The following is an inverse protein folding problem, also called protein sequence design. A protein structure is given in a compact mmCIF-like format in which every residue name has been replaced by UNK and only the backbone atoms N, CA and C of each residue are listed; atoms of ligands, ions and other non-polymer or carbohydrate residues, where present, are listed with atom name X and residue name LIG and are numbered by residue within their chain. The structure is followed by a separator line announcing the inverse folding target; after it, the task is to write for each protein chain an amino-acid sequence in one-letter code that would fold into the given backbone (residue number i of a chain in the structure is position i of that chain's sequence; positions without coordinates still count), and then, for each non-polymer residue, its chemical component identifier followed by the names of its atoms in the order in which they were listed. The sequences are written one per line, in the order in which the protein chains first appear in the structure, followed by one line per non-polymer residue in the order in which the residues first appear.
data_IF_386507970834
#
_entry.id   IF_386507970834
#
_cell.length_a   1.000
_cell.length_b   1.000
_cell.length_c   1.000
_cell.angle_alpha   90.00
_cell.angle_beta   90.00
_cell.angle_gamma   90.00
#
_symmetry.space_group_name_H-M   'P 1'
#
loop_
_entity.id
_entity.type
_entity.pdbx_description
1 polymer ?
#
# COMPACT_ATOMS: atom_id res chain seq x y z
N UNK A 1 7.78 7.34 35.38
CA UNK A 1 7.22 8.67 35.85
C UNK A 1 7.95 9.19 35.66
N UNK A 2 7.60 9.74 34.19
CA UNK A 2 7.89 11.15 33.72
C UNK A 2 7.07 12.58 33.96
N UNK A 3 7.13 13.62 33.97
CA UNK A 3 6.66 14.79 34.42
C UNK A 3 5.78 14.57 34.03
N UNK A 4 5.39 14.12 32.16
CA UNK A 4 4.01 13.86 31.58
C UNK A 4 3.45 13.62 32.65
N UNK A 5 3.28 12.25 33.25
CA UNK A 5 2.21 11.45 34.03
C UNK A 5 1.80 11.92 34.95
N UNK A 6 2.72 12.76 35.83
CA UNK A 6 2.37 13.68 36.90
C UNK A 6 1.64 14.74 36.26
N UNK A 7 1.39 15.18 35.45
CA UNK A 7 0.82 16.30 34.84
C UNK A 7 -0.82 15.85 34.22
N UNK A 8 -0.81 14.84 33.84
CA UNK A 8 -2.31 14.08 33.81
C UNK A 8 -3.23 13.76 34.78
N UNK A 9 -2.57 13.61 36.41
CA UNK A 9 -2.95 12.85 36.51
C UNK A 9 -3.64 14.08 37.74
N UNK A 10 -2.88 15.37 37.47
CA UNK A 10 -3.24 16.66 38.60
C UNK A 10 -4.51 17.34 37.56
N UNK A 11 -4.25 17.14 36.23
CA UNK A 11 -5.43 17.62 35.42
C UNK A 11 -6.55 16.88 35.74
N UNK A 12 -6.36 15.53 35.44
CA UNK A 12 -7.62 14.72 36.10
C UNK A 12 -7.89 15.11 37.09
N UNK A 13 -7.41 15.18 38.11
CA UNK A 13 -7.79 15.68 39.43
C UNK A 13 -8.69 17.17 39.48
N UNK A 14 -7.96 18.35 39.20
CA UNK A 14 -8.19 19.28 38.61
C UNK A 14 -9.88 19.65 37.90
N UNK A 15 -9.79 18.61 36.83
CA UNK A 15 -11.41 18.88 36.43
C UNK A 15 -12.16 18.14 37.12
N UNK A 16 -11.91 16.65 37.62
CA UNK A 16 -12.54 15.87 38.69
C UNK A 16 -13.62 16.34 40.23
N UNK A 17 -12.36 17.77 40.28
CA UNK A 17 -12.56 18.00 41.62
C UNK A 17 -12.81 19.91 41.86
N UNK A 18 -13.37 20.18 41.15
CA UNK A 18 -13.80 21.79 41.09
C UNK A 18 -14.60 22.63 41.79
N UNK A 19 -14.48 22.88 42.97
CA UNK A 19 -15.54 23.90 43.32
C UNK A 19 -14.47 25.18 43.70
N UNK A 20 -14.67 26.10 43.31
CA UNK A 20 -14.10 27.84 43.26
C UNK A 20 -12.71 28.01 43.35
N UNK A 21 -12.15 28.68 42.47
CA UNK A 21 -11.66 30.11 41.81
C UNK A 21 -9.71 30.12 42.66
N UNK A 22 -9.86 29.79 44.19
CA UNK A 22 -8.83 30.13 45.19
C UNK A 22 -7.20 28.93 45.11
N UNK A 23 -7.75 27.87 44.66
CA UNK A 23 -6.61 26.48 44.76
C UNK A 23 -5.73 26.33 44.14
N UNK A 24 -6.38 26.68 42.51
CA UNK A 24 -5.84 26.39 41.09
C UNK A 24 -4.09 27.46 41.37
N UNK A 25 -4.15 28.97 41.57
CA UNK A 25 -3.22 29.86 41.32
C UNK A 25 -1.83 29.30 42.02
N UNK A 26 -1.93 28.51 43.43
CA UNK A 26 -1.07 28.32 44.26
C UNK A 26 -0.40 27.05 43.49
N UNK A 27 -1.43 26.53 42.95
CA UNK A 27 -0.78 25.18 42.48
C UNK A 27 -0.17 25.16 41.34
N UNK A 28 -0.51 26.15 40.04
CA UNK A 28 -0.05 26.31 38.89
C UNK A 28 1.41 26.96 38.51
N UNK A 29 2.12 27.67 39.76
CA UNK A 29 3.36 28.49 39.44
C UNK A 29 4.86 27.27 39.18
N UNK A 30 4.56 26.67 38.80
CA UNK A 30 5.80 25.51 37.95
C UNK A 30 5.74 25.31 36.55
N UNK A 31 5.11 25.87 36.06
CA UNK A 31 5.13 25.37 34.51
C UNK A 31 3.72 26.59 33.72
N UNK A 32 4.28 27.78 32.87
CA UNK A 32 4.08 28.03 32.47
C UNK A 32 2.93 28.01 31.03
N UNK A 33 2.92 26.93 30.65
CA UNK A 33 2.01 26.28 29.63
C UNK A 33 1.33 26.04 30.33
N UNK A 34 1.10 25.24 31.45
CA UNK A 34 0.26 24.46 32.42
C UNK A 34 -0.50 25.46 32.93
N UNK A 35 0.07 26.64 33.50
CA UNK A 35 -1.16 27.53 33.89
C UNK A 35 -1.92 28.30 33.21
N UNK A 36 -1.66 28.56 31.78
CA UNK A 36 -2.60 29.03 30.69
C UNK A 36 -3.55 28.27 30.67
N UNK A 37 -3.27 26.79 30.16
CA UNK A 37 -4.47 25.72 30.13
C UNK A 37 -5.59 25.62 31.37
N UNK A 38 -5.01 25.62 32.35
CA UNK A 38 -5.65 25.03 33.27
C UNK A 38 -6.64 26.56 34.05
N UNK A 39 -5.71 28.01 33.90
CA UNK A 39 -6.86 29.03 34.15
C UNK A 39 -8.09 29.48 33.05
N UNK A 40 -7.62 28.74 31.35
CA UNK A 40 -8.38 29.22 30.75
C UNK A 40 -9.39 28.05 30.93
N UNK A 41 -9.35 26.45 31.37
CA UNK A 41 -10.10 25.56 31.56
C UNK A 41 -11.46 26.19 32.47
N UNK A 42 -10.99 27.51 33.50
CA UNK A 42 -11.66 27.67 34.46
C UNK A 42 -12.15 28.81 34.56
N UNK A 43 -11.71 29.79 33.25
CA UNK A 43 -12.20 31.14 33.55
C UNK A 43 -12.53 31.64 32.18
N UNK A 44 -12.33 31.37 31.21
CA UNK A 44 -12.63 32.00 30.31
C UNK A 44 -14.17 31.16 29.71
N UNK A 45 -15.05 32.26 28.76
CA UNK A 45 -16.62 31.66 28.19
C UNK A 45 -16.08 31.66 26.86
N UNK A 46 -15.48 31.98 25.76
CA UNK A 46 -15.15 32.25 24.32
C UNK A 46 -15.30 30.97 23.71
N UNK A 47 -15.40 30.77 22.59
CA UNK A 47 -15.92 29.69 21.76
C UNK A 47 -14.25 28.97 21.60
N UNK A 48 -13.44 29.93 21.38
CA UNK A 48 -12.12 29.65 20.66
C UNK A 48 -11.23 28.78 22.05
N UNK A 49 -11.39 28.48 23.07
CA UNK A 49 -10.59 28.08 24.76
C UNK A 49 -11.39 26.79 24.37
N UNK A 50 -12.32 26.72 24.27
CA UNK A 50 -13.22 25.39 24.55
C UNK A 50 -12.70 24.51 23.60
N UNK A 51 -12.08 25.14 21.93
CA UNK A 51 -11.92 24.10 21.11
C UNK A 51 -10.35 23.73 21.03
N UNK A 52 -9.87 24.67 22.24
CA UNK A 52 -8.19 24.52 22.35
C UNK A 52 -8.24 23.55 23.27
N UNK A 53 -9.39 23.41 24.16
CA UNK A 53 -8.62 22.45 24.95
C UNK A 53 -9.11 20.75 24.68
N UNK A 54 -10.22 21.04 23.39
CA UNK A 54 -10.81 19.65 23.02
C UNK A 54 -9.53 19.68 22.27
N UNK A 55 -9.16 20.65 21.32
CA UNK A 55 -8.04 20.10 20.53
C UNK A 55 -6.58 19.68 21.25
N UNK A 56 -6.69 19.81 22.80
CA UNK A 56 -5.31 19.02 23.27
C UNK A 56 -5.70 18.00 24.12
N UNK A 57 -7.04 18.00 24.35
CA UNK A 57 -7.45 16.63 25.20
C UNK A 57 -7.35 15.47 24.17
N UNK A 58 -7.88 15.88 23.03
CA UNK A 58 -7.52 14.60 21.65
C UNK A 58 -6.24 14.28 21.52
N UNK A 59 -5.36 15.74 21.64
CA UNK A 59 -4.03 15.04 21.20
C UNK A 59 -3.60 14.52 22.27
N UNK A 60 -3.40 14.20 23.61
CA UNK A 60 -3.14 13.35 24.42
C UNK A 60 -3.82 12.54 24.83
N UNK A 61 -5.01 12.04 24.84
CA UNK A 61 -6.25 11.51 25.02
C UNK A 61 -6.63 11.30 26.81
N UNK A 62 -6.95 12.44 27.09
CA UNK A 62 -7.37 13.11 28.02
C UNK A 62 -9.11 13.33 27.93
N UNK A 63 -9.69 12.13 27.91
CA UNK A 63 -10.92 12.24 28.19
C UNK A 63 -11.80 12.66 28.80
N UNK A 64 -11.35 13.09 30.00
CA UNK A 64 -12.03 14.20 31.01
C UNK A 64 -11.93 15.84 30.73
N UNK A 65 -11.49 15.99 29.96
CA UNK A 65 -11.20 17.14 29.33
C UNK A 65 -11.77 17.37 27.78
N UNK A 66 -11.65 16.31 27.50
CA UNK A 66 -12.23 16.34 25.78
C UNK A 66 -14.51 16.20 26.31
N UNK A 67 -14.63 15.29 27.29
CA UNK A 67 -15.54 15.27 27.62
C UNK A 67 -16.47 16.62 28.24
N UNK A 68 -16.08 17.37 29.01
CA UNK A 68 -16.13 18.77 29.48
C UNK A 68 -16.36 19.71 28.35
N UNK A 69 -15.15 19.78 27.57
CA UNK A 69 -15.21 21.34 26.65
C UNK A 69 -16.48 20.57 25.92
N UNK A 70 -16.72 19.73 25.75
CA UNK A 70 -18.17 19.53 25.05
C UNK A 70 -19.35 19.47 25.50
N UNK A 71 -19.17 18.84 26.86
CA UNK A 71 -20.59 20.05 27.81
C UNK A 71 -20.04 21.41 27.87
N UNK A 72 -19.39 21.73 27.58
CA UNK A 72 -19.54 23.32 27.60
C UNK A 72 -19.36 24.01 26.41
N UNK A 73 -19.93 22.71 25.03
CA UNK A 73 -20.41 23.76 23.73
C UNK A 73 -19.17 23.81 22.62
N UNK A 74 -17.94 23.08 23.23
CA UNK A 74 -16.84 23.47 21.97
C UNK A 74 -17.37 22.21 20.90
N UNK A 75 -17.43 23.60 19.88
CA UNK A 75 -17.52 22.55 17.92
C UNK A 75 -16.41 21.48 18.03
N UNK A 76 -17.34 20.27 17.78
CA UNK A 76 -16.32 18.98 17.60
C UNK A 76 -15.99 19.53 16.33
N UNK A 77 -16.40 19.75 15.50
CA UNK A 77 -15.65 20.06 13.79
C UNK A 77 -14.94 21.12 13.75
N UNK A 78 -14.50 21.88 15.05
CA UNK A 78 -13.57 22.88 14.58
C UNK A 78 -12.17 22.40 14.28
N UNK A 79 -11.71 23.40 13.23
CA UNK A 79 -10.34 23.13 12.74
C UNK A 79 -9.26 23.33 14.09
N UNK A 80 -8.27 22.35 14.33
CA UNK A 80 -7.42 21.94 15.32
C UNK A 80 -5.81 22.77 15.09
N UNK A 81 -5.50 22.40 13.59
CA UNK A 81 -4.37 22.76 13.52
C UNK A 81 -4.12 23.10 12.00
N UNK A 82 -2.94 23.31 11.57
CA UNK A 82 -2.55 23.55 9.91
C UNK A 82 -2.78 22.33 8.97
N UNK A 83 -3.11 21.42 9.36
CA UNK A 83 -3.63 20.26 8.43
C UNK A 83 -4.84 20.34 7.92
N UNK A 84 -5.56 21.33 8.81
CA UNK A 84 -7.23 20.95 8.21
C UNK A 84 -7.98 19.99 9.04
N UNK A 85 -7.22 19.30 10.50
CA UNK A 85 -7.93 18.19 10.91
C UNK A 85 -8.88 18.61 12.06
N UNK A 86 -9.59 18.01 12.62
CA UNK A 86 -10.76 18.01 14.07
C UNK A 86 -9.92 17.61 14.76
N UNK A 87 -11.01 17.36 16.10
CA UNK A 87 -10.40 16.89 17.24
C UNK A 87 -10.14 15.20 16.93
N UNK A 88 -11.19 14.54 15.80
CA UNK A 88 -11.19 12.94 16.11
C UNK A 88 -10.13 12.55 15.09
N UNK A 89 -9.22 13.42 14.30
CA UNK A 89 -8.48 13.12 13.70
C UNK A 89 -7.15 12.42 14.76
N UNK A 90 -7.04 13.41 15.52
CA UNK A 90 -5.64 12.80 16.37
C UNK A 90 -6.33 11.67 17.63
N UNK A 91 -7.91 11.48 18.04
CA UNK A 91 -8.36 10.24 18.06
C UNK A 91 -8.01 9.06 17.94
N UNK A 92 -8.02 8.95 16.35
CA UNK A 92 -8.27 7.69 15.52
C UNK A 92 -6.53 7.34 14.96
N UNK A 93 -5.55 8.58 14.97
CA UNK A 93 -4.52 8.00 14.74
C UNK A 93 -3.92 7.62 16.37
N UNK A 94 -3.89 7.89 17.57
CA UNK A 94 -3.36 7.82 18.42
C UNK A 94 -4.10 6.16 18.65
N UNK A 95 -5.56 6.07 18.74
CA UNK A 95 -6.62 4.93 18.93
C UNK A 95 -7.08 5.56 20.50
N UNK A 96 -7.77 6.37 20.75
CA UNK A 96 -8.01 6.92 22.15
C UNK A 96 -9.35 6.62 21.82
N UNK A 97 -9.89 5.12 21.99
CA UNK A 97 -11.46 4.57 21.73
C UNK A 97 -11.83 5.51 22.16
N UNK A 98 -11.94 5.93 23.34
CA UNK A 98 -13.14 6.42 24.69
C UNK A 98 -13.13 7.80 23.81
N UNK A 99 -12.60 8.81 23.34
CA UNK A 99 -12.22 10.12 22.63
C UNK A 99 -13.08 9.60 21.27
N UNK A 100 -12.59 8.60 20.94
CA UNK A 100 -13.36 8.56 19.01
C UNK A 100 -14.96 8.00 19.32
N UNK A 101 -15.42 7.25 20.46
CA UNK A 101 -16.52 7.22 20.55
C UNK A 101 -17.39 8.15 21.51
N UNK A 102 -16.66 9.37 22.07
CA UNK A 102 -17.23 10.12 22.86
C UNK A 102 -17.51 10.95 21.54
N UNK A 103 -17.02 11.22 20.74
CA UNK A 103 -16.61 12.13 19.26
C UNK A 103 -17.88 11.58 18.55
N UNK A 104 -17.58 10.42 18.00
CA UNK A 104 -19.03 9.91 17.36
C UNK A 104 -20.16 10.24 17.67
N UNK A 105 -20.34 9.53 19.11
CA UNK A 105 -21.91 9.69 19.70
C UNK A 105 -22.03 11.03 20.02
N UNK A 106 -21.25 12.37 19.50
CA UNK A 106 -21.78 13.57 19.35
C UNK A 106 -22.12 13.60 17.83
N UNK A 107 -22.23 13.27 17.00
CA UNK A 107 -22.37 13.09 15.44
C UNK A 107 -20.96 14.08 14.93
N UNK A 108 -19.98 13.48 15.45
CA UNK A 108 -18.38 14.04 14.81
C UNK A 108 -18.78 14.35 13.10
N UNK A 109 -18.06 14.97 11.82
CA UNK A 109 -17.58 14.90 10.95
C UNK A 109 -16.91 13.69 10.44
N UNK A 110 -16.98 12.38 10.22
CA UNK A 110 -16.51 11.34 9.74
C UNK A 110 -15.24 11.77 7.89
N UNK A 111 -16.29 12.53 7.44
CA UNK A 111 -16.38 12.37 5.80
C UNK A 111 -15.11 13.43 5.62
N UNK A 112 -15.02 14.71 6.66
CA UNK A 112 -13.95 15.55 6.44
C UNK A 112 -13.19 14.71 6.14
N UNK A 113 -12.05 15.46 5.07
CA UNK A 113 -10.18 15.43 4.64
C UNK A 113 -9.39 16.28 5.42
N UNK A 114 -7.82 16.02 5.55
CA UNK A 114 -7.48 16.75 6.32
C UNK A 114 -6.78 17.88 4.89
N UNK A 115 -5.93 18.82 4.72
CA UNK A 115 -5.57 19.37 3.76
C UNK A 115 -4.52 18.62 3.01
N UNK A 116 -4.02 17.85 3.22
CA UNK A 116 -3.78 16.78 2.14
C UNK A 116 -4.80 16.16 1.05
N UNK A 117 -5.71 16.01 1.91
CA UNK A 117 -6.84 14.85 1.22
C UNK A 117 -6.90 13.94 1.61
N UNK A 118 -6.30 13.22 2.77
CA UNK A 118 -6.84 11.84 3.62
C UNK A 118 -7.91 12.37 4.23
N UNK A 119 -8.52 11.10 4.42
CA UNK A 119 -10.34 10.58 4.92
C UNK A 119 -9.57 10.08 6.09
N UNK A 120 -10.62 9.75 7.21
CA UNK A 120 -10.64 9.27 8.69
C UNK A 120 -10.02 7.49 7.92
N UNK A 121 -10.64 6.87 7.46
CA UNK A 121 -10.12 5.46 6.96
C UNK A 121 -8.97 5.41 6.64
N UNK A 122 -8.13 6.60 5.61
CA UNK A 122 -6.48 6.25 5.71
C UNK A 122 -5.80 6.08 7.30
N UNK A 123 -6.03 7.43 8.35
CA UNK A 123 -5.85 7.51 9.62
C UNK A 123 -6.18 5.78 9.90
N UNK A 124 -6.89 5.64 9.94
CA UNK A 124 -7.99 4.18 10.90
C UNK A 124 -6.61 2.98 10.18
N UNK A 125 -6.48 2.93 9.01
CA UNK A 125 -5.29 2.12 8.05
C UNK A 125 -4.34 1.64 8.96
N UNK A 126 -3.78 3.26 9.05
CA UNK A 126 -2.05 3.37 9.25
C UNK A 126 -1.96 2.67 10.60
N UNK A 127 -3.31 2.67 11.38
CA UNK A 127 -3.09 2.37 13.04
C UNK A 127 -2.53 0.69 12.71
N UNK A 128 -3.04 -0.06 11.98
CA UNK A 128 -3.11 -1.46 11.83
C UNK A 128 -4.55 -1.82 12.85
N UNK A 129 -5.52 -1.11 13.37
CA UNK A 129 -6.16 -1.69 14.11
C UNK A 129 -7.52 -2.04 13.50
N UNK A 130 -7.87 -2.98 12.62
CA UNK A 130 -9.46 -3.48 12.34
C UNK A 130 -10.57 -3.23 13.02
N UNK A 131 -10.59 -3.08 14.18
CA UNK A 131 -11.77 -2.70 15.32
C UNK A 131 -12.01 -1.38 14.37
N UNK A 132 -10.54 -0.50 14.63
CA UNK A 132 -11.23 1.09 14.15
C UNK A 132 -11.42 1.14 12.87
N UNK A 133 -10.54 0.74 11.74
CA UNK A 133 -11.08 0.63 10.21
C UNK A 133 -12.68 0.35 9.95
N UNK A 134 -12.67 -0.48 10.62
CA UNK A 134 -14.54 -1.45 11.19
C UNK A 134 -15.35 -0.13 11.74
N UNK A 135 -15.08 0.09 12.15
CA UNK A 135 -15.84 1.49 13.03
C UNK A 135 -15.88 2.69 12.32
N UNK A 136 -14.78 3.00 11.72
CA UNK A 136 -14.93 3.98 10.77
C UNK A 136 -15.89 4.30 9.35
N UNK A 137 -15.79 2.81 9.13
CA UNK A 137 -16.53 2.66 7.79
C UNK A 137 -17.98 2.27 8.13
N UNK A 138 -18.18 1.95 9.57
CA UNK A 138 -19.55 1.82 9.39
C UNK A 138 -20.82 3.42 9.81
N UNK A 139 -19.99 4.12 10.02
CA UNK A 139 -20.15 5.35 10.22
C UNK A 139 -20.38 5.98 8.79
N UNK A 140 -20.13 4.96 7.63
CA UNK A 140 -20.34 5.54 6.06
C UNK A 140 -19.26 6.37 5.55
N UNK A 141 -18.28 6.47 6.14
CA UNK A 141 -17.06 7.03 5.40
C UNK A 141 -16.84 6.26 4.09
N UNK A 142 -16.67 7.01 2.72
CA UNK A 142 -16.48 6.57 1.32
C UNK A 142 -15.43 5.81 1.44
N UNK A 143 -14.65 4.73 1.83
CA UNK A 143 -13.69 3.92 1.38
C UNK A 143 -12.80 4.16 0.29
N UNK A 144 -13.38 4.42 -1.08
CA UNK A 144 -13.10 4.83 -2.25
C UNK A 144 -12.44 6.06 -2.43
N UNK A 145 -12.82 6.89 -1.14
CA UNK A 145 -12.79 8.07 -1.55
C UNK A 145 -11.56 8.77 -1.55
N UNK A 146 -10.48 8.80 -2.30
CA UNK A 146 -8.94 9.19 -2.48
C UNK A 146 -8.63 10.56 -3.25
N UNK A 147 -8.14 11.27 -3.04
CA UNK A 147 -7.84 12.38 -3.59
C UNK A 147 -6.52 11.81 -4.76
N UNK A 148 -6.53 12.06 -5.81
CA UNK A 148 -5.74 12.23 -6.58
C UNK A 148 -3.84 12.38 -6.21
N UNK A 149 -2.48 11.79 -6.10
CA UNK A 149 -1.94 12.06 -4.81
C UNK A 149 -1.77 11.19 -3.66
N UNK A 150 -2.78 10.78 -3.45
CA UNK A 150 -3.27 9.87 -1.88
C UNK A 150 -2.96 8.05 -2.96
N UNK A 151 -2.87 7.50 -1.24
CA UNK A 151 -2.45 6.25 -1.24
C UNK A 151 -3.76 5.52 -0.96
N UNK A 152 -4.68 5.02 -1.78
CA UNK A 152 -5.64 4.20 -1.46
C UNK A 152 -5.59 2.97 -0.69
N UNK A 153 -6.68 3.34 0.68
CA UNK A 153 -6.86 2.52 1.80
C UNK A 153 -6.38 1.22 1.66
N UNK A 154 -6.72 0.66 0.77
CA UNK A 154 -6.73 -1.02 0.65
C UNK A 154 -5.22 -0.99 -0.19
N UNK A 155 -4.46 -0.34 -0.93
CA UNK A 155 -3.09 -0.04 -1.40
C UNK A 155 -2.53 -0.09 0.03
N UNK A 156 -2.85 1.14 0.90
CA UNK A 156 -1.80 1.18 2.35
C UNK A 156 -1.91 0.15 2.92
N UNK A 157 -2.56 -0.90 3.04
CA UNK A 157 -3.37 -1.93 3.98
C UNK A 157 -2.23 -3.35 3.43
N UNK A 158 -2.11 -3.19 1.84
CA UNK A 158 -1.24 -4.06 1.72
C UNK A 158 0.29 -3.75 2.12
N UNK A 159 0.29 -2.88 2.08
CA UNK A 159 1.92 -1.54 2.21
C UNK A 159 1.96 -1.65 3.53
N UNK A 160 1.72 -2.15 4.84
CA UNK A 160 1.67 -2.45 5.92
C UNK A 160 2.05 -3.69 5.94
N UNK A 161 1.02 -4.70 4.96
CA UNK A 161 0.92 -5.95 5.54
C UNK A 161 -0.33 -6.35 6.56
N UNK A 162 -1.19 -5.43 6.79
CA UNK A 162 -2.24 -5.69 7.33
C UNK A 162 -3.26 -6.74 6.91
N UNK A 163 -3.21 -8.31 6.46
CA UNK A 163 -3.85 -8.76 5.62
C UNK A 163 -5.38 -8.95 6.08
N UNK A 164 -5.82 -9.07 7.68
CA UNK A 164 -7.06 -8.84 8.01
C UNK A 164 -7.82 -7.90 7.65
N UNK A 165 -7.36 -6.50 7.75
CA UNK A 165 -7.56 -5.28 7.24
C UNK A 165 -7.96 -5.37 5.44
N UNK A 166 -6.97 -6.07 4.90
CA UNK A 166 -6.92 -6.24 3.42
C UNK A 166 -8.12 -6.71 3.24
N UNK A 167 -8.28 -8.31 3.72
CA UNK A 167 -9.43 -8.83 3.55
C UNK A 167 -10.92 -8.09 4.04
N UNK A 168 -11.22 -7.54 4.74
CA UNK A 168 -12.07 -6.48 5.14
C UNK A 168 -12.47 -5.72 4.51
N UNK A 169 -11.33 -4.87 3.78
CA UNK A 169 -11.54 -3.78 3.08
C UNK A 169 -12.47 -4.11 1.75
N UNK A 170 -11.65 -5.65 1.16
CA UNK A 170 -12.18 -5.80 -0.45
C UNK A 170 -13.41 -6.54 -0.22
N UNK A 171 -14.15 -7.04 0.82
CA UNK A 171 -15.14 -7.49 1.32
C UNK A 171 -16.19 -6.57 1.50
N UNK A 172 -15.40 -4.98 1.75
CA UNK A 172 -15.88 -3.70 1.80
C UNK A 172 -16.50 -3.24 0.82
N UNK A 173 -15.66 -3.78 -0.91
CA UNK A 173 -16.23 -2.95 -2.04
C UNK A 173 -14.85 -2.10 -2.22
N UNK A 174 -13.73 -2.45 -1.71
CA UNK A 174 -12.43 -1.20 -2.02
C UNK A 174 -11.79 -1.91 -3.55
N UNK A 175 -11.79 -1.11 -4.59
CA UNK A 175 -11.30 -1.14 -5.79
C UNK A 175 -10.17 -1.75 -5.46
N UNK A 176 -9.62 -2.77 -6.00
CA UNK A 176 -8.62 -4.08 -6.20
C UNK A 176 -7.33 -4.12 -7.02
N UNK A 177 -7.44 -2.79 -7.73
CA UNK A 177 -7.18 -2.43 -9.20
C UNK A 177 -6.60 -0.81 -9.61
N UNK A 178 -7.17 0.13 -7.91
CA UNK A 178 -6.70 1.14 -7.90
C UNK A 178 -5.03 0.90 -7.22
N UNK A 179 -4.15 2.40 -7.97
CA UNK A 179 -3.01 2.78 -7.90
C UNK A 179 -2.34 3.76 -7.12
N UNK A 180 -1.62 3.98 -7.07
CA UNK A 180 -0.85 5.32 -6.54
C UNK A 180 -0.25 5.89 -7.99
N UNK A 181 0.14 7.27 -7.35
CA UNK A 181 1.06 8.26 -8.30
C UNK A 181 1.91 7.57 -9.11
N UNK A 182 2.44 6.14 -9.01
CA UNK A 182 3.73 5.40 -9.05
C UNK A 182 3.38 4.67 -9.80
N UNK A 183 1.89 3.99 -10.51
CA UNK A 183 1.19 3.01 -10.69
C UNK A 183 1.32 1.66 -9.91
N UNK A 184 1.90 1.95 -8.63
CA UNK A 184 1.78 0.51 -7.82
C UNK A 184 0.27 0.39 -7.40
N UNK A 185 0.14 -1.23 -7.48
CA UNK A 185 -1.32 -1.55 -7.14
C UNK A 185 -0.77 -2.78 -5.74
N UNK A 186 -2.29 -2.94 -5.80
CA UNK A 186 -2.04 -3.78 -3.95
C UNK A 186 -0.96 -5.28 -4.86
N UNK A 187 -1.09 -5.45 -6.02
CA UNK A 187 -0.22 -6.99 -6.29
C UNK A 187 1.25 -6.28 -6.51
N UNK A 188 1.63 -5.06 -6.90
CA UNK A 188 2.71 -4.36 -6.95
C UNK A 188 3.86 -4.89 -5.42
N UNK A 189 2.96 -4.20 -5.02
CA UNK A 189 3.45 -3.98 -3.50
C UNK A 189 3.36 -5.14 -2.60
N UNK A 190 2.55 -6.16 -3.10
CA UNK A 190 2.59 -7.71 -2.59
C UNK A 190 3.54 -8.57 -2.56
N UNK A 191 3.68 -8.15 -4.49
CA UNK A 191 5.03 -8.94 -4.79
C UNK A 191 6.48 -8.54 -4.14
N UNK A 192 6.70 -7.42 -3.22
CA UNK A 192 7.87 -6.75 -2.81
C UNK A 192 7.77 -7.25 -1.11
N UNK A 193 6.54 -7.82 -0.49
CA UNK A 193 6.32 -8.10 0.59
C UNK A 193 6.94 -9.24 1.03
N UNK A 194 7.57 -9.50 1.98
CA UNK A 194 7.91 -10.97 2.38
C UNK A 194 6.76 -12.30 2.82
N UNK A 195 5.87 -11.41 3.45
CA UNK A 195 4.95 -12.14 3.38
C UNK A 195 3.59 -12.42 2.19
N UNK A 196 3.51 -13.73 1.56
CA UNK A 196 3.01 -14.25 0.83
C UNK A 196 1.42 -14.20 0.93
N UNK A 197 0.80 -14.38 2.04
CA UNK A 197 -0.32 -14.16 2.19
C UNK A 197 -1.49 -13.26 2.21
N UNK A 198 -1.00 -11.96 1.91
CA UNK A 198 -1.86 -11.13 1.11
C UNK A 198 -2.18 -11.16 -0.48
N UNK A 199 -0.71 -12.01 -1.05
CA UNK A 199 -0.06 -12.24 -2.21
C UNK A 199 -1.60 -13.27 -2.40
N UNK A 200 -1.33 -14.21 -2.03
CA UNK A 200 -2.40 -15.75 -2.15
C UNK A 200 -4.08 -14.97 -2.24
N UNK A 201 -3.66 -14.08 -1.28
CA UNK A 201 -5.21 -13.72 -1.32
C UNK A 201 -6.03 -12.94 -2.26
N UNK A 202 -4.91 -12.06 -2.80
CA UNK A 202 -5.55 -11.19 -4.42
C UNK A 202 -5.38 -12.02 -5.29
N UNK A 203 -4.87 -13.30 -5.65
CA UNK A 203 -4.69 -14.29 -6.50
C UNK A 203 -6.12 -14.89 -6.58
N UNK A 204 -6.58 -15.40 -5.14
CA UNK A 204 -7.70 -15.98 -5.05
C UNK A 204 -8.98 -15.44 -5.65
N UNK A 205 -8.83 -14.27 -5.00
CA UNK A 205 -9.90 -13.27 -5.48
C UNK A 205 -9.85 -12.79 -6.88
N UNK A 206 -8.86 -13.10 -7.64
CA UNK A 206 -9.38 -13.51 -9.20
C UNK A 206 -8.79 -11.97 -9.94
N UNK A 207 -7.95 -11.18 -9.06
CA UNK A 207 -7.59 -9.95 -9.38
C UNK A 207 -6.81 -9.78 -11.14
N UNK A 208 -6.56 -11.10 -11.39
CA UNK A 208 -5.96 -11.32 -13.17
C UNK A 208 -7.15 -11.21 -13.92
N UNK A 209 -8.22 -11.84 -13.58
CA UNK A 209 -9.17 -11.94 -14.54
C UNK A 209 -10.18 -10.74 -14.90
N UNK A 210 -10.51 -10.12 -13.77
CA UNK A 210 -10.72 -8.81 -13.75
C UNK A 210 -9.86 -7.62 -15.00
N UNK A 211 -9.02 -7.57 -14.81
CA UNK A 211 -8.11 -6.73 -15.70
C UNK A 211 -7.89 -6.58 -17.19
N UNK A 212 -8.68 -6.02 -17.84
CA UNK A 212 -9.13 -6.47 -19.12
C UNK A 212 -7.32 -5.72 -20.09
N UNK A 213 -7.00 -5.29 -19.24
CA UNK A 213 -5.55 -4.94 -19.59
C UNK A 213 -4.46 -5.06 -18.73
N UNK A 214 -4.02 -6.59 -18.62
CA UNK A 214 -3.09 -6.72 -17.76
C UNK A 214 -1.50 -6.23 -18.14
N UNK A 215 -1.40 -5.25 -18.29
CA UNK A 215 -0.76 -4.35 -18.16
C UNK A 215 0.16 -4.69 -16.59
N UNK A 216 -0.41 -4.12 -15.57
CA UNK A 216 -0.05 -3.74 -14.78
C UNK A 216 0.22 -5.39 -13.48
N UNK A 217 -0.45 -6.12 -14.10
CA UNK A 217 -0.02 -7.78 -13.79
C UNK A 217 0.87 -8.12 -14.09
N UNK A 218 1.55 -7.76 -15.36
CA UNK A 218 3.18 -8.19 -15.95
C UNK A 218 4.15 -7.25 -15.21
N UNK A 219 4.07 -6.13 -15.08
CA UNK A 219 5.35 -5.71 -14.25
C UNK A 219 5.18 -6.36 -12.64
N UNK A 220 4.31 -6.94 -12.40
CA UNK A 220 4.39 -7.92 -10.77
C UNK A 220 5.22 -9.03 -11.18
N UNK A 221 5.29 -9.69 -12.47
CA UNK A 221 5.51 -11.05 -13.01
C UNK A 221 7.36 -10.42 -13.35
N UNK A 222 7.29 -9.49 -14.21
CA UNK A 222 8.77 -8.97 -14.32
C UNK A 222 9.72 -8.63 -12.68
N UNK A 223 8.62 -7.84 -12.11
CA UNK A 223 9.42 -7.45 -10.82
C UNK A 223 10.03 -8.93 -9.62
N UNK A 224 9.31 -9.94 -10.09
CA UNK A 224 9.74 -11.08 -9.52
C UNK A 224 10.84 -11.70 -10.45
N UNK A 225 11.04 -11.39 -11.55
CA UNK A 225 12.63 -12.38 -12.55
C UNK A 225 13.42 -11.25 -12.05
N UNK A 226 13.08 -10.22 -12.02
CA UNK A 226 14.26 -9.18 -11.62
C UNK A 226 15.08 -9.37 -10.25
N UNK A 227 14.04 -9.92 -9.34
CA UNK A 227 14.12 -9.85 -7.99
C UNK A 227 14.78 -11.23 -7.64
N UNK A 228 14.77 -12.15 -8.88
CA UNK A 228 15.18 -14.00 -9.05
C UNK A 228 14.27 -14.61 -8.13
N UNK A 229 12.62 -14.11 -7.44
CA UNK A 229 11.49 -15.20 -6.42
C UNK A 229 11.17 -15.37 -7.63
N UNK A 230 11.62 -16.52 -7.47
CA UNK A 230 10.74 -18.18 -8.08
C UNK A 230 9.67 -19.03 -7.22
N UNK A 231 9.34 -18.30 -6.01
CA UNK A 231 8.45 -18.95 -4.83
C UNK A 231 7.04 -18.07 -5.59
N UNK A 232 7.59 -16.37 -5.65
CA UNK A 232 6.58 -15.54 -6.21
C UNK A 232 6.15 -15.66 -7.29
N UNK A 233 7.18 -16.19 -8.48
CA UNK A 233 7.07 -16.53 -9.86
C UNK A 233 5.65 -17.71 -10.01
N UNK A 234 6.12 -18.88 -9.43
CA UNK A 234 4.96 -19.66 -9.65
C UNK A 234 3.52 -19.62 -8.89
N UNK A 235 3.01 -18.73 -7.97
CA UNK A 235 2.04 -18.37 -7.45
C UNK A 235 1.77 -17.41 -8.47
N UNK A 236 1.94 -16.24 -9.12
CA UNK A 236 1.62 -15.25 -10.04
C UNK A 236 0.97 -16.26 -11.18
N UNK A 237 1.77 -17.01 -11.58
CA UNK A 237 1.61 -18.13 -12.64
C UNK A 237 0.45 -19.15 -12.45
N UNK A 238 0.41 -19.47 -11.44
CA UNK A 238 -0.69 -20.30 -10.52
C UNK A 238 -2.08 -19.36 -10.91
N UNK A 239 -2.02 -18.52 -10.14
CA UNK A 239 -2.97 -17.23 -10.56
C UNK A 239 -3.29 -16.50 -12.03
N UNK A 240 -2.91 -17.18 -12.85
CA UNK A 240 -3.13 -16.97 -14.66
C UNK A 240 -2.56 -15.58 -15.17
N UNK A 241 -1.10 -15.14 -14.11
CA UNK A 241 -0.26 -14.43 -14.95
C UNK A 241 -0.28 -14.81 -16.28
N UNK A 242 -0.23 -13.91 -17.40
CA UNK A 242 0.67 -13.89 -18.66
C UNK A 242 1.96 -13.55 -19.03
N UNK A 243 2.75 -14.81 -19.12
CA UNK A 243 4.15 -14.31 -19.36
C UNK A 243 4.89 -13.06 -20.38
N UNK A 244 3.37 -12.83 -21.77
CA UNK A 244 3.63 -12.15 -22.78
C UNK A 244 2.86 -11.22 -22.95
N UNK A 245 2.86 -10.11 -21.65
CA UNK A 245 1.91 -9.01 -21.83
C UNK A 245 3.20 -7.52 -21.90
N UNK A 246 3.19 -7.66 -23.31
CA UNK A 246 4.57 -6.35 -23.77
C UNK A 246 4.18 -5.14 -23.07
N UNK A 247 5.57 -4.08 -22.18
CA UNK A 247 5.23 -3.10 -22.05
C UNK A 247 6.34 -2.38 -22.72
N UNK A 248 6.22 -0.73 -22.02
CA UNK A 248 7.21 0.37 -22.98
C UNK A 248 8.39 0.00 -22.79
N UNK A 249 8.96 -1.26 -23.11
CA UNK A 249 10.70 -1.70 -23.59
C UNK A 249 10.36 -2.36 -24.39
N UNK A 250 8.78 -2.95 -24.98
CA UNK A 250 8.84 -4.05 -25.91
C UNK A 250 9.11 -5.17 -25.31
N UNK A 251 9.65 -5.85 -24.23
CA UNK A 251 10.40 -6.45 -23.26
C UNK A 251 8.97 -7.11 -22.03
N UNK A 252 8.73 -8.68 -22.00
CA UNK A 252 8.35 -9.64 -21.77
C UNK A 252 9.21 -10.03 -20.75
N UNK A 253 8.67 -10.55 -19.14
CA UNK A 253 8.62 -11.24 -18.32
C UNK A 253 9.76 -12.18 -18.69
N UNK A 254 9.54 -13.41 -19.60
CA UNK A 254 10.59 -14.06 -19.92
C UNK A 254 11.41 -13.76 -20.92
N UNK A 255 11.19 -12.77 -21.24
CA UNK A 255 12.58 -11.94 -22.02
C UNK A 255 13.43 -11.51 -21.16
N UNK A 256 13.05 -10.80 -20.31
CA UNK A 256 13.85 -10.17 -19.17
C UNK A 256 14.28 -10.97 -17.91
N UNK A 257 13.88 -12.23 -17.78
CA UNK A 257 14.51 -14.03 -17.54
C UNK A 257 15.72 -14.45 -18.72
N UNK A 258 16.08 -14.26 -19.56
CA UNK A 258 16.36 -14.53 -20.40
C UNK A 258 17.59 -13.50 -20.95
N UNK A 259 17.53 -12.59 -20.33
CA UNK A 259 18.54 -11.39 -20.22
C UNK A 259 19.37 -11.65 -18.88
N UNK A 260 18.63 -11.33 -17.60
CA UNK A 260 18.76 -11.92 -16.60
C UNK A 260 19.76 -13.11 -16.12
N UNK A 261 19.72 -13.68 -17.10
CA UNK A 261 20.22 -15.05 -16.40
C UNK A 261 19.18 -16.42 -15.96
N UNK A 262 18.31 -16.02 -15.59
CA UNK A 262 17.27 -16.84 -14.48
C UNK A 262 17.23 -17.90 -15.89
N UNK A 263 17.92 -18.89 -16.11
CA UNK A 263 17.22 -20.15 -16.89
C UNK A 263 15.92 -20.47 -16.10
N UNK A 264 15.91 -21.19 -15.22
CA UNK A 264 14.84 -21.55 -14.41
C UNK A 264 13.26 -21.13 -14.36
N UNK A 265 13.48 -19.30 -14.52
CA UNK A 265 12.18 -18.75 -14.18
C UNK A 265 11.90 -18.58 -15.41
N UNK A 266 12.60 -18.85 -16.73
CA UNK A 266 12.27 -18.59 -17.98
C UNK A 266 11.72 -19.96 -18.68
N UNK A 267 12.29 -21.31 -18.53
CA UNK A 267 11.87 -22.54 -18.35
C UNK A 267 10.17 -22.76 -17.89
N UNK A 268 10.32 -22.13 -16.59
CA UNK A 268 8.89 -22.38 -15.93
C UNK A 268 7.81 -21.82 -16.65
N UNK A 269 7.76 -20.53 -17.10
CA UNK A 269 7.20 -19.17 -17.91
C UNK A 269 6.83 -20.06 -19.03
N UNK A 270 7.97 -20.80 -19.88
CA UNK A 270 7.50 -20.71 -21.04
C UNK A 270 7.06 -22.19 -21.30
N UNK A 271 7.05 -23.23 -20.02
CA UNK A 271 6.49 -24.40 -19.91
C UNK A 271 4.91 -24.44 -20.25
N UNK A 272 4.35 -23.37 -19.55
CA UNK A 272 3.29 -23.14 -19.27
C UNK A 272 2.54 -22.49 -20.51
N UNK A 273 2.77 -22.24 -21.40
CA UNK A 273 2.72 -21.42 -22.98
C UNK A 273 2.77 -22.54 -23.74
N UNK A 274 3.85 -23.51 -23.93
CA UNK A 274 4.29 -24.59 -25.02
C UNK A 274 3.08 -25.14 -25.15
N UNK A 275 1.52 -25.41 -24.44
CA UNK A 275 0.77 -26.25 -24.41
C UNK A 275 -0.54 -25.00 -25.55
N UNK A 276 -0.05 -24.15 -25.91
CA UNK A 276 -0.84 -23.31 -26.72
C UNK A 276 -0.42 -23.88 -28.36
N UNK A 277 -1.01 -24.22 -29.18
CA UNK A 277 -0.59 -24.38 -30.44
C UNK A 277 0.04 -22.82 -30.97
N UNK A 278 0.64 -23.42 -31.74
CA UNK A 278 1.23 -22.48 -32.94
C UNK A 278 2.17 -21.49 -31.44
N UNK A 279 2.04 -21.54 -30.22
CA UNK A 279 3.24 -20.78 -29.56
C UNK A 279 4.85 -20.84 -30.23
N UNK A 280 5.23 -21.97 -30.45
CA UNK A 280 6.26 -22.10 -30.85
C UNK A 280 6.71 -21.76 -31.70
N UNK A 281 5.98 -21.66 -32.75
CA UNK A 281 6.10 -20.88 -34.25
C UNK A 281 5.76 -19.48 -34.55
N UNK A 282 5.27 -18.78 -33.51
CA UNK A 282 5.03 -17.34 -32.99
C UNK A 282 5.80 -16.70 -32.55
N UNK A 283 6.22 -17.32 -31.08
CA UNK A 283 7.40 -16.55 -30.51
C UNK A 283 8.83 -17.14 -29.85
N UNK A 284 8.83 -18.22 -30.81
CA UNK A 284 9.87 -19.49 -30.61
C UNK A 284 11.33 -18.85 -30.76
N UNK A 285 11.20 -18.36 -31.92
CA UNK A 285 12.22 -17.40 -32.84
C UNK A 285 12.86 -16.10 -31.98
N UNK A 286 12.00 -15.33 -31.25
CA UNK A 286 12.01 -14.15 -30.25
C UNK A 286 12.76 -14.89 -29.01
N UNK A 287 12.28 -15.49 -28.51
CA UNK A 287 12.49 -16.39 -27.30
C UNK A 287 14.03 -16.72 -26.95
N UNK A 288 14.62 -17.67 -28.81
CA UNK A 288 15.74 -18.31 -28.52
C UNK A 288 16.91 -17.30 -28.65
N UNK A 289 16.32 -16.21 -29.50
CA UNK A 289 17.58 -15.26 -29.48
C UNK A 289 18.05 -14.30 -28.23
N UNK A 290 16.80 -14.39 -27.70
CA UNK A 290 17.10 -13.03 -26.40
C UNK A 290 17.80 -14.74 -25.36
N UNK A 291 17.49 -16.11 -25.48
CA UNK A 291 18.22 -17.18 -24.30
C UNK A 291 19.46 -16.87 -24.70
N UNK A 292 20.21 -16.54 -26.12
CA UNK A 292 21.69 -17.00 -26.56
C UNK A 292 22.14 -15.72 -25.85
N UNK A 293 21.65 -14.29 -26.58
CA UNK A 293 21.92 -13.40 -26.06
C UNK A 293 22.17 -13.13 -24.64
N UNK A 294 21.15 -13.52 -23.54
CA UNK A 294 21.35 -13.17 -21.92
C UNK A 294 22.49 -14.62 -21.57
N UNK A 295 23.00 -15.54 -22.47
CA UNK A 295 23.83 -16.56 -22.29
C UNK A 295 23.00 -17.83 -21.10
N UNK A 296 21.86 -17.57 -21.25
CA UNK A 296 20.93 -18.98 -20.62
C UNK A 296 20.97 -20.10 -21.71
N UNK A 297 21.93 -21.07 -20.60
CA UNK A 297 22.52 -22.22 -21.83
C UNK A 297 21.32 -23.12 -21.45
N UNK A 298 20.64 -23.36 -20.18
CA UNK A 298 19.69 -24.53 -19.76
C UNK A 298 18.52 -23.92 -20.53
N UNK A 299 17.92 -22.63 -20.77
CA UNK A 299 16.95 -22.40 -21.72
C UNK A 299 17.27 -22.90 -22.96
N UNK A 300 18.13 -22.08 -23.49
CA UNK A 300 18.75 -22.34 -24.95
C UNK A 300 18.08 -23.69 -25.16
N UNK A 301 18.85 -24.87 -24.37
CA UNK A 301 18.80 -25.98 -24.92
C UNK A 301 17.10 -26.60 -24.72
N UNK A 302 16.37 -26.21 -23.67
CA UNK A 302 15.08 -26.44 -23.10
C UNK A 302 14.40 -26.13 -24.77
N UNK A 303 14.76 -24.91 -25.59
CA UNK A 303 13.81 -24.47 -26.74
C UNK A 303 13.95 -25.24 -28.09
N UNK A 304 15.29 -25.60 -28.22
CA UNK A 304 16.08 -26.54 -29.25
C UNK A 304 15.19 -27.87 -29.31
N UNK A 305 15.42 -28.47 -27.53
CA UNK A 305 14.60 -29.70 -27.46
C UNK A 305 12.64 -29.88 -27.65
N UNK A 306 12.37 -28.61 -27.90
CA UNK A 306 10.89 -28.13 -28.03
C UNK A 306 10.93 -28.64 -29.74
N UNK A 307 11.94 -28.62 -30.74
CA UNK A 307 11.87 -28.33 -32.09
C UNK A 307 11.52 -27.41 -32.71
N UNK A 308 12.73 -26.18 -31.70
CA UNK A 308 12.96 -24.95 -32.58
C UNK A 308 14.38 -25.55 -33.64
N UNK A 309 14.47 -25.09 -34.60
CA UNK A 309 15.39 -25.81 -36.07
C UNK A 309 16.02 -23.59 -35.88
N UNK A 310 17.01 -23.84 -35.19
CA UNK A 310 18.02 -22.94 -35.51
C UNK A 310 18.49 -22.59 -36.73
N UNK A 311 18.42 -24.12 -37.90
CA UNK A 311 19.12 -23.17 -38.88
C UNK A 311 17.86 -23.13 -40.35
N UNK A 312 16.63 -23.74 -40.05
CA UNK A 312 15.54 -23.46 -40.84
C UNK A 312 15.12 -21.95 -41.16
N UNK A 313 15.10 -21.28 -39.46
CA UNK A 313 14.11 -20.72 -39.17
C UNK A 313 14.04 -18.84 -39.07
N UNK A 314 15.39 -18.94 -38.90
CA UNK A 314 15.83 -17.80 -38.07
C UNK A 314 16.97 -16.41 -39.18
N UNK A 315 17.23 -16.79 -40.21
CA UNK A 315 18.43 -16.26 -40.90
C UNK A 315 18.16 -14.89 -41.98
N UNK A 316 17.47 -14.93 -42.17
CA UNK A 316 16.95 -13.83 -43.46
C UNK A 316 16.54 -12.44 -42.74
N UNK A 317 15.59 -12.62 -41.56
CA UNK A 317 14.88 -10.85 -41.55
C UNK A 317 15.11 -10.92 -39.55
N UNK A 318 15.98 -10.79 -39.10
CA UNK A 318 16.39 -9.66 -37.99
C UNK A 318 16.05 -8.53 -38.61
N UNK A 319 15.06 -7.41 -38.65
CA UNK A 319 14.88 -6.59 -39.31
C UNK A 319 16.11 -5.30 -38.67
N UNK A 320 17.02 -4.98 -39.11
CA UNK A 320 17.84 -3.77 -38.81
C UNK A 320 17.66 -2.98 -37.52
N UNK A 321 16.32 -2.75 -37.14
CA UNK A 321 15.89 -2.48 -36.41
C UNK A 321 16.16 -2.31 -34.56
N UNK A 322 16.53 -3.49 -34.46
CA UNK A 322 16.89 -3.77 -33.09
C UNK A 322 18.22 -3.94 -33.30
N UNK A 323 18.97 -2.42 -32.62
CA UNK A 323 19.98 -2.37 -33.33
C UNK A 323 21.16 -3.01 -32.20
N UNK A 324 22.31 -3.75 -32.93
CA UNK A 324 23.65 -3.62 -32.03
C UNK A 324 24.51 -4.73 -32.35
N UNK A 325 24.81 -4.82 -33.83
CA UNK A 325 26.05 -5.78 -34.39
C UNK A 325 25.57 -7.24 -35.13
N UNK A 326 25.75 -7.30 -36.13
CA UNK A 326 25.24 -8.63 -37.10
C UNK A 326 26.32 -9.77 -36.33
N UNK A 327 26.00 -10.45 -35.41
CA UNK A 327 26.44 -11.81 -35.00
C UNK A 327 25.37 -12.48 -35.03
N UNK A 328 25.17 -13.67 -35.66
CA UNK A 328 23.97 -14.29 -35.97
C UNK A 328 24.32 -15.70 -34.56
N UNK A 329 23.06 -15.79 -34.56
CA UNK A 329 23.15 -16.62 -33.19
C UNK A 329 23.46 -18.13 -33.30
N UNK A 330 24.00 -18.89 -34.92
CA UNK A 330 25.22 -20.04 -35.36
C UNK A 330 26.07 -19.28 -35.16
N UNK A 331 26.75 -17.87 -35.77
CA UNK A 331 28.35 -17.97 -34.91
C UNK A 331 28.16 -17.88 -33.52
N UNK A 332 27.01 -17.50 -32.59
CA UNK A 332 27.20 -17.54 -31.07
C UNK A 332 27.38 -19.10 -30.54
N UNK A 333 26.47 -20.18 -31.16
CA UNK A 333 26.41 -20.81 -30.43
C UNK A 333 27.70 -21.85 -31.09
N UNK A 334 28.30 -21.60 -32.23
CA UNK A 334 29.97 -21.90 -32.94
C UNK A 334 30.87 -21.29 -32.08
N UNK A 335 30.67 -20.46 -31.75
CA UNK A 335 32.11 -19.83 -30.85
C UNK A 335 32.19 -20.64 -29.63
N UNK A 336 31.40 -21.67 -28.98
CA UNK A 336 31.02 -21.83 -27.70
C UNK A 336 31.49 -21.72 -26.30
N UNK A 337 29.91 -20.53 -26.36
CA UNK A 337 29.33 -19.75 -24.95
C UNK A 337 28.64 -20.89 -24.80
N UNK A 338 28.21 -22.18 -25.13
CA UNK A 338 27.29 -22.95 -24.79
C UNK A 338 28.54 -24.04 -24.92
N UNK A 339 28.94 -24.81 -23.61
CA UNK A 339 29.61 -26.17 -23.53
C UNK A 339 28.50 -26.87 -23.09
N UNK A 340 28.70 -27.92 -24.22
CA UNK A 340 27.08 -29.26 -24.70
C UNK A 340 27.24 -30.04 -23.34
#
# INVERSE_FOLDING_TARGET
MLLQDLATEIIELIVQNLPLRSDLNAFCQTSKQFYRIANDLVYHEDAHWRCNALRWGSEEGLVSVVERSLDQGADFNYIINSEDETALFPAVRKQYWDIVHLLLARDADVHRRNKVGDNLVYFAVTTGSYDLVKLILDQGVDLNSHVEGDVPPLLLAVRRGYLDIVRFLFDSGAYIDDSDDWGETPLHIAVGAPQHDILSFLIEKDVFLKDKTGARGADALEMTVIRGDMPTLRLLLEGGADPLIRRWTRHHAIITAALAREDDMAIVMTERLVARPGFIEEHGKELLWYAVKGRCQRYTRYLLDKGLDPDRDLWKEVDGSMVGGSASVVEMLSAGVLTV
#
